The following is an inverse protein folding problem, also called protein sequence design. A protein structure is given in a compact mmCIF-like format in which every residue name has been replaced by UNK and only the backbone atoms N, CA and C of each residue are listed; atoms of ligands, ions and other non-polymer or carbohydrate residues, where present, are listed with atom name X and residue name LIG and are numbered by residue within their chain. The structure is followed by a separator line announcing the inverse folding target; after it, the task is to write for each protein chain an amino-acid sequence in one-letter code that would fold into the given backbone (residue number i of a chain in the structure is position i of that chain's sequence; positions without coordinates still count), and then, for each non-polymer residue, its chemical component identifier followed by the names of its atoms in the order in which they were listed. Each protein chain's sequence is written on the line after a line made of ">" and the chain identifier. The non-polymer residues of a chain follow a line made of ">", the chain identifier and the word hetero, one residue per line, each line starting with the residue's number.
data_IF_226603813399
#
_entry.id   IF_226603813399
#
_cell.length_a   1.000
_cell.length_b   1.000
_cell.length_c   1.000
_cell.angle_alpha   90.00
_cell.angle_beta   90.00
_cell.angle_gamma   90.00
#
_symmetry.space_group_name_H-M   'P 1'
#
loop_
_entity.id
_entity.type
_entity.pdbx_description
1 polymer ?
#
# COMPACT_ATOMS: atom_id res chain seq x y z
N UNK A 1 36.47 -13.66 23.22
CA UNK A 1 36.19 -12.32 22.61
C UNK A 1 35.37 -12.08 21.36
N UNK A 2 35.38 -13.12 20.53
CA UNK A 2 34.40 -13.93 19.41
C UNK A 2 32.94 -13.83 19.87
N UNK A 3 33.38 -14.62 20.78
CA UNK A 3 31.41 -15.09 21.40
C UNK A 3 30.74 -14.11 22.05
N UNK A 4 31.34 -13.06 22.61
CA UNK A 4 30.65 -12.18 23.21
C UNK A 4 30.77 -11.01 22.39
N UNK A 5 31.32 -10.81 21.24
CA UNK A 5 30.89 -9.96 20.56
C UNK A 5 29.32 -10.38 19.53
N UNK A 6 29.86 -11.60 19.39
CA UNK A 6 28.56 -12.50 18.17
C UNK A 6 27.57 -12.41 18.97
N UNK A 7 27.24 -12.19 20.23
CA UNK A 7 25.95 -12.13 21.62
C UNK A 7 25.52 -10.93 21.63
N UNK A 8 26.79 -10.34 21.61
CA UNK A 8 26.19 -8.72 21.63
C UNK A 8 25.36 -8.18 20.36
N UNK A 9 26.45 -8.80 19.25
CA UNK A 9 25.17 -8.22 17.86
C UNK A 9 24.25 -8.58 17.60
N UNK A 10 24.10 -10.38 17.93
CA UNK A 10 22.38 -10.69 18.00
C UNK A 10 21.50 -9.93 18.54
N UNK A 11 22.55 -9.86 20.01
CA UNK A 11 21.00 -9.07 20.74
C UNK A 11 20.64 -7.67 20.45
N UNK A 12 21.75 -6.78 19.69
CA UNK A 12 21.47 -5.51 19.19
C UNK A 12 20.55 -5.73 18.19
N UNK A 13 20.63 -6.94 17.23
CA UNK A 13 19.56 -7.18 16.11
C UNK A 13 18.13 -7.31 16.43
N UNK A 14 17.78 -7.88 17.32
CA UNK A 14 16.76 -8.41 17.99
C UNK A 14 16.37 -7.23 18.76
N UNK A 15 17.00 -6.76 19.38
CA UNK A 15 16.46 -5.17 19.85
C UNK A 15 15.88 -4.32 19.54
N UNK A 16 16.47 -3.83 18.26
CA UNK A 16 16.27 -3.27 17.09
C UNK A 16 14.91 -3.39 16.50
N UNK A 17 15.34 -5.19 15.75
CA UNK A 17 13.90 -5.78 15.12
C UNK A 17 12.28 -5.38 16.05
N UNK A 18 12.86 -5.86 17.32
CA UNK A 18 11.77 -6.06 18.51
C UNK A 18 11.51 -4.67 18.65
N UNK A 19 11.90 -3.43 18.26
CA UNK A 19 11.52 -2.45 18.66
C UNK A 19 10.79 -2.23 17.00
N UNK A 20 11.35 -2.03 16.46
CA UNK A 20 10.68 -1.10 14.95
C UNK A 20 8.95 -2.41 14.84
N UNK A 21 9.24 -3.31 14.76
CA UNK A 21 7.97 -4.17 15.19
C UNK A 21 7.09 -3.84 16.33
N UNK A 22 7.18 -3.43 17.76
CA UNK A 22 6.98 -2.86 18.99
C UNK A 22 5.95 -1.89 18.33
N UNK A 23 6.47 -0.62 17.66
CA UNK A 23 6.22 0.45 17.22
C UNK A 23 5.39 0.10 15.92
N UNK A 24 5.68 -0.48 15.03
CA UNK A 24 4.61 -0.64 13.16
C UNK A 24 3.91 -1.94 13.54
N UNK A 25 4.04 -2.28 14.47
CA UNK A 25 2.42 -3.51 14.29
C UNK A 25 2.99 -4.62 13.20
N UNK A 26 3.66 -4.38 12.50
CA UNK A 26 4.16 -5.32 11.12
C UNK A 26 5.72 -6.19 10.91
N UNK A 27 5.93 -7.29 10.95
CA UNK A 27 6.94 -7.79 10.05
C UNK A 27 6.88 -8.29 8.95
N UNK A 28 8.17 -7.82 7.84
CA UNK A 28 8.97 -6.83 8.67
C UNK A 28 8.07 -5.07 8.08
N UNK A 29 9.19 -4.47 9.19
CA UNK A 29 8.41 -3.30 9.06
C UNK A 29 8.88 -1.96 7.99
N UNK A 30 9.45 -2.68 7.18
CA UNK A 30 9.80 -1.57 5.85
C UNK A 30 10.10 -2.79 4.59
N UNK A 31 9.58 -1.73 3.69
CA UNK A 31 9.81 -2.61 2.08
C UNK A 31 10.19 -1.81 1.96
N UNK A 32 10.78 -2.37 0.16
CA UNK A 32 11.81 -1.56 -0.98
C UNK A 32 10.76 -1.62 -1.97
N UNK A 33 10.89 -0.17 -2.34
CA UNK A 33 10.62 -0.21 -3.76
C UNK A 33 11.17 -0.73 -4.95
N UNK A 34 10.17 -1.19 -5.84
CA UNK A 34 10.96 -2.09 -6.58
C UNK A 34 10.62 -1.60 -8.03
N UNK A 35 9.78 -0.56 -8.33
CA UNK A 35 9.46 -0.30 -9.64
C UNK A 35 8.80 0.97 -9.58
N UNK A 36 9.25 1.48 -10.69
CA UNK A 36 8.50 3.43 -10.64
C UNK A 36 7.17 3.59 -11.03
N UNK A 37 6.66 2.86 -10.18
CA UNK A 37 4.75 3.08 -10.64
C UNK A 37 4.51 4.05 -9.43
N UNK A 38 5.21 4.44 -8.69
CA UNK A 38 4.77 5.55 -7.22
C UNK A 38 5.75 6.74 -7.51
N UNK A 39 5.92 6.86 -8.57
CA UNK A 39 7.41 7.84 -9.04
C UNK A 39 6.82 9.20 -9.41
N UNK A 40 6.46 10.54 -9.21
CA UNK A 40 8.14 10.60 -8.55
C UNK A 40 7.59 10.64 -6.94
N UNK A 41 7.08 10.09 -6.23
CA UNK A 41 6.47 10.18 -4.93
C UNK A 41 6.87 9.18 -4.18
N UNK A 42 7.03 8.29 -4.55
CA UNK A 42 8.18 7.40 -3.96
C UNK A 42 8.94 6.84 -5.67
N UNK A 43 10.27 6.52 -5.58
CA UNK A 43 11.54 6.52 -6.33
C UNK A 43 11.81 4.94 -6.16
N UNK A 44 11.94 4.35 -7.55
CA UNK A 44 13.09 3.14 -6.95
C UNK A 44 14.08 3.58 -5.82
N UNK A 45 14.21 2.14 -5.66
CA UNK A 45 15.05 2.01 -4.14
C UNK A 45 15.32 2.44 -3.16
N UNK A 46 14.38 3.24 -3.09
CA UNK A 46 13.54 3.62 -1.48
C UNK A 46 13.39 2.62 -1.19
N UNK A 47 13.46 3.09 0.88
CA UNK A 47 13.13 1.90 1.67
C UNK A 47 11.95 2.49 2.35
N UNK A 48 10.69 1.90 2.35
CA UNK A 48 9.25 2.63 3.36
C UNK A 48 9.22 1.92 4.61
N UNK A 49 9.17 2.78 5.48
CA UNK A 49 8.65 2.20 6.73
C UNK A 49 7.24 2.03 6.57
N UNK A 50 6.26 0.64 6.93
CA UNK A 50 5.10 0.75 7.17
C UNK A 50 4.48 0.56 8.46
N UNK A 51 3.56 0.92 8.58
CA UNK A 51 2.96 0.50 9.85
C UNK A 51 1.63 -0.30 10.11
N UNK A 52 1.18 -0.79 10.47
CA UNK A 52 -0.47 -1.24 10.90
C UNK A 52 -1.84 -0.64 11.12
N UNK A 53 -2.39 -0.84 10.05
CA UNK A 53 -3.43 0.25 10.45
C UNK A 53 -4.05 0.74 11.14
N UNK A 54 -4.52 -0.50 12.21
CA UNK A 54 -4.65 -0.04 14.13
C UNK A 54 -3.61 0.57 14.91
N UNK A 55 -2.42 1.06 14.53
CA UNK A 55 -1.69 1.84 15.12
C UNK A 55 -1.53 3.27 14.85
N UNK A 56 -2.17 3.42 13.59
CA UNK A 56 -2.67 4.98 13.48
C UNK A 56 -3.55 5.25 12.79
N UNK A 57 -4.56 5.56 13.42
CA UNK A 57 -5.93 5.93 12.52
C UNK A 57 -5.90 7.36 12.47
N UNK A 58 -5.86 8.08 11.61
CA UNK A 58 -5.83 9.37 11.13
C UNK A 58 -7.69 10.10 11.34
N UNK A 59 -7.77 11.02 11.56
CA UNK A 59 -9.04 11.25 11.50
C UNK A 59 -9.35 11.56 9.35
N UNK A 60 -11.19 10.90 9.40
CA UNK A 60 -11.06 11.02 7.88
C UNK A 60 -10.85 9.28 7.36
N UNK A 61 -10.55 8.49 8.17
CA UNK A 61 -10.92 7.08 7.61
C UNK A 61 -11.97 6.15 7.66
N UNK A 62 -12.01 5.55 6.37
CA UNK A 62 -12.78 5.21 5.76
C UNK A 62 -13.23 3.68 6.73
N UNK A 63 -14.57 3.49 6.91
CA UNK A 63 -15.17 2.33 7.56
C UNK A 63 -14.13 1.53 9.28
N UNK A 64 -13.60 2.31 9.72
CA UNK A 64 -12.85 2.42 10.74
C UNK A 64 -11.31 1.12 10.54
N UNK A 65 -11.07 1.48 8.87
CA UNK A 65 -10.16 0.71 8.06
C UNK A 65 -8.95 1.24 8.54
N UNK A 66 -8.82 2.54 9.28
CA UNK A 66 -7.40 3.16 9.57
C UNK A 66 -6.69 3.69 8.16
N UNK A 67 -7.29 3.63 7.13
CA UNK A 67 -7.11 3.81 5.84
C UNK A 67 -7.77 5.50 5.24
N UNK A 68 -7.11 6.26 5.10
CA UNK A 68 -7.77 7.91 4.20
C UNK A 68 -7.77 7.54 3.04
N UNK A 69 -8.62 7.76 2.27
CA UNK A 69 -8.72 7.56 0.51
C UNK A 69 -8.15 8.79 -0.21
N UNK A 70 -7.61 9.15 -0.83
CA UNK A 70 -7.67 10.18 -1.74
C UNK A 70 -8.38 10.73 -2.18
N UNK A 71 -9.81 10.27 -2.36
CA UNK A 71 -10.76 11.02 -2.72
C UNK A 71 -11.14 12.07 -1.31
N UNK A 72 -10.84 11.33 -0.06
CA UNK A 72 -11.38 12.17 1.11
C UNK A 72 -10.16 13.08 1.88
N UNK A 73 -8.94 12.84 1.35
CA UNK A 73 -7.96 13.49 1.70
C UNK A 73 -7.59 14.42 0.89
N UNK A 74 -8.19 14.53 -0.30
CA UNK A 74 -8.64 15.60 -1.10
C UNK A 74 -9.76 16.90 -0.67
N UNK A 75 -10.27 16.49 0.21
CA UNK A 75 -11.38 17.21 1.14
C UNK A 75 -10.90 18.18 2.06
N UNK A 76 -9.80 17.02 2.54
CA UNK A 76 -9.42 17.27 4.53
C UNK A 76 -8.23 18.02 4.43
N UNK A 77 -7.43 17.57 3.21
CA UNK A 77 -6.19 18.33 3.11
C UNK A 77 -4.97 17.00 3.78
N UNK A 78 -5.39 15.96 3.61
CA UNK A 78 -4.99 15.10 4.68
C UNK A 78 -4.02 14.08 3.40
N UNK A 79 -3.00 13.77 3.18
CA UNK A 79 -1.87 13.02 2.62
C UNK A 79 -0.91 12.25 2.58
N UNK A 80 -0.67 11.45 2.00
CA UNK A 80 1.13 11.12 1.90
C UNK A 80 1.95 11.27 0.96
N UNK A 81 3.15 11.41 0.93
CA UNK A 81 4.19 12.00 -0.07
C UNK A 81 3.86 12.64 -1.06
N UNK A 82 3.52 14.10 -0.51
CA UNK A 82 2.64 14.90 -1.23
C UNK A 82 1.75 14.84 -1.82
N UNK A 83 0.95 13.87 -1.91
CA UNK A 83 -0.49 14.03 -2.57
C UNK A 83 -1.60 13.17 -1.71
N UNK A 84 -2.71 13.93 -1.90
CA UNK A 84 -4.32 13.19 -1.18
C UNK A 84 -4.38 11.81 -0.65
N UNK A 85 -4.76 11.58 0.71
CA UNK A 85 -4.94 9.96 0.89
C UNK A 85 -3.59 9.39 1.23
N UNK A 86 -4.06 7.98 1.44
CA UNK A 86 -2.89 6.97 1.99
C UNK A 86 -2.15 6.58 1.12
N UNK A 87 -0.96 5.78 1.52
CA UNK A 87 -0.33 4.77 0.04
C UNK A 87 0.09 3.86 1.27
N UNK A 88 -1.06 2.83 0.41
CA UNK A 88 -0.93 1.08 1.41
C UNK A 88 0.37 0.36 0.50
N UNK A 89 0.77 -0.53 1.86
CA UNK A 89 1.32 -1.97 0.75
C UNK A 89 -0.05 -3.19 1.33
N UNK A 90 -0.06 -3.75 0.10
CA UNK A 90 -0.99 -4.57 0.66
C UNK A 90 -0.59 -6.19 -0.75
N UNK A 91 -1.79 -7.05 -0.13
CA UNK A 91 -1.08 -8.57 -1.07
C UNK A 91 -2.80 -8.58 -2.04
N UNK A 92 -1.53 -9.04 -3.25
CA UNK A 92 -2.36 -8.88 -4.42
C UNK A 92 -3.42 -9.89 -4.81
N UNK A 93 -4.78 -9.65 -4.54
CA UNK A 93 -5.98 -10.30 -4.35
C UNK A 93 -6.05 -11.05 -3.21
N UNK A 94 -5.15 -10.87 -1.74
CA UNK A 94 -4.88 -11.75 -1.25
C UNK A 94 -4.16 -13.00 -1.20
N UNK A 95 -3.55 -12.58 -2.18
CA UNK A 95 -2.36 -13.62 -2.46
C UNK A 95 -1.21 -13.40 -1.68
N UNK A 96 -0.79 -13.95 -0.18
CA UNK A 96 0.82 -13.44 0.07
C UNK A 96 1.99 -14.29 -0.51
N UNK A 97 1.83 -15.11 -1.41
CA UNK A 97 2.61 -15.67 -2.32
C UNK A 97 3.34 -14.85 -2.95
N UNK A 98 2.92 -13.54 -3.22
CA UNK A 98 2.46 -12.47 -4.68
C UNK A 98 3.56 -11.64 -3.99
N UNK A 99 4.35 -10.61 -4.59
CA UNK A 99 5.08 -9.70 -4.13
C UNK A 99 3.92 -8.50 -3.59
N UNK A 100 4.26 -7.83 -2.56
CA UNK A 100 2.89 -7.26 -2.18
C UNK A 100 3.21 -5.91 -3.12
N UNK A 101 1.77 -5.24 -3.31
CA UNK A 101 2.23 -3.90 -4.15
C UNK A 101 1.86 -2.39 -3.08
N UNK A 102 2.73 -1.45 -3.48
CA UNK A 102 2.66 -0.51 -2.61
C UNK A 102 2.35 0.77 -3.67
N UNK A 103 0.77 1.07 -3.32
CA UNK A 103 0.21 2.14 -4.58
C UNK A 103 -0.95 2.94 -3.39
N UNK A 104 -1.38 4.23 -3.98
CA UNK A 104 -2.41 4.85 -2.84
C UNK A 104 -3.67 4.20 -3.10
N UNK A 105 -4.24 4.30 -2.08
CA UNK A 105 -5.78 3.93 -1.79
C UNK A 105 -6.76 5.42 -2.88
N UNK A 106 -7.39 4.83 -3.14
CA UNK A 106 -7.58 5.82 -4.36
C UNK A 106 -9.12 6.16 -3.87
N UNK A 107 -10.12 5.52 -3.46
CA UNK A 107 -11.31 5.80 -2.88
C UNK A 107 -12.18 4.36 -2.33
N UNK A 108 -13.21 4.49 -1.71
CA UNK A 108 -13.75 3.10 -0.96
C UNK A 108 -14.89 2.49 -1.64
N UNK A 109 -15.13 1.43 -1.90
CA UNK A 109 -16.18 0.81 -2.85
C UNK A 109 -16.96 -0.26 -2.18
N UNK A 110 -17.98 -0.47 -1.68
CA UNK A 110 -18.97 -1.14 -0.87
C UNK A 110 -19.19 -2.70 -1.80
N UNK A 111 -19.98 -3.53 -1.33
CA UNK A 111 -20.34 -4.64 -1.70
C UNK A 111 -21.74 -4.36 -2.87
N UNK A 112 -20.94 -5.40 -4.09
CA UNK A 112 -22.48 -4.77 -4.86
C UNK A 112 -22.23 -3.45 -5.75
N UNK A 113 -21.64 -2.65 -5.48
CA UNK A 113 -21.32 -1.13 -5.80
C UNK A 113 -20.92 -1.13 -7.35
N UNK A 114 -21.35 -0.73 -8.39
CA UNK A 114 -21.22 -1.02 -9.76
C UNK A 114 -19.77 0.33 -9.64
N UNK A 115 -18.57 0.23 -9.00
CA UNK A 115 -17.83 1.35 -9.12
C UNK A 115 -17.53 1.89 -10.20
N UNK A 116 -17.20 1.77 -10.95
CA UNK A 116 -16.85 1.77 -12.79
C UNK A 116 -17.35 3.48 -13.18
N UNK A 117 -18.64 2.93 -12.57
CA UNK A 117 -19.57 4.15 -12.88
C UNK A 117 -19.71 5.48 -12.44
N UNK A 118 -18.72 5.80 -11.31
CA UNK A 118 -18.15 6.70 -10.65
C UNK A 118 -16.94 6.87 -10.10
N UNK A 119 -16.04 6.15 -11.08
CA UNK A 119 -14.54 6.46 -10.97
C UNK A 119 -14.07 7.22 -12.13
N UNK A 120 -12.79 7.61 -12.05
CA UNK A 120 -12.72 9.05 -13.05
C UNK A 120 -11.98 8.03 -14.37
N UNK A 121 -12.95 8.17 -15.32
CA UNK A 121 -12.53 7.85 -16.82
C UNK A 121 -11.55 7.57 -17.16
N UNK A 122 -10.55 8.91 -16.89
CA UNK A 122 -9.24 8.84 -17.61
C UNK A 122 -8.29 7.31 -16.64
N UNK A 123 -8.60 7.17 -15.85
CA UNK A 123 -8.13 5.62 -15.05
C UNK A 123 -8.63 4.51 -15.41
N UNK A 124 -9.80 3.96 -16.01
CA UNK A 124 -10.48 3.17 -16.93
C UNK A 124 -9.65 2.10 -17.34
N UNK A 125 -8.72 2.50 -18.25
CA UNK A 125 -7.82 1.73 -18.55
C UNK A 125 -8.68 0.97 -20.26
N UNK A 126 -9.71 1.90 -20.49
CA UNK A 126 -10.14 1.28 -21.74
C UNK A 126 -12.10 0.84 -21.26
N UNK A 127 -11.99 0.44 -20.01
CA UNK A 127 -12.86 0.10 -19.46
C UNK A 127 -13.87 1.08 -19.94
N UNK A 128 -14.83 0.80 -20.36
CA UNK A 128 -16.57 1.71 -20.60
C UNK A 128 -17.58 1.57 -19.74
N UNK A 129 -17.42 0.14 -18.93
CA UNK A 129 -18.48 -0.40 -18.10
C UNK A 129 -18.65 -1.01 -17.12
N UNK A 130 -19.08 -1.73 -15.91
CA UNK A 130 -18.54 -2.43 -14.77
C UNK A 130 -18.72 -3.83 -15.49
N UNK A 131 -19.10 -4.20 -16.70
CA UNK A 131 -19.32 -5.36 -17.21
C UNK A 131 -17.87 -6.27 -17.79
N UNK A 132 -16.82 -5.02 -18.24
CA UNK A 132 -15.76 -4.96 -18.80
C UNK A 132 -14.57 -5.36 -17.31
N UNK A 133 -15.07 -5.01 -15.93
CA UNK A 133 -14.05 -5.38 -15.09
C UNK A 133 -14.39 -6.06 -14.61
N UNK A 134 -13.50 -7.50 -14.29
CA UNK A 134 -13.94 -8.58 -13.19
C UNK A 134 -14.06 -8.26 -12.18
N UNK A 135 -13.85 -6.89 -11.51
CA UNK A 135 -14.16 -6.71 -9.77
C UNK A 135 -15.04 -6.02 -9.70
N UNK A 136 -15.71 -5.69 -11.09
CA UNK A 136 -17.16 -5.14 -10.84
C UNK A 136 -18.47 -5.99 -11.09
N UNK A 137 -19.74 -5.59 -11.00
CA UNK A 137 -19.52 -4.94 -9.38
C UNK A 137 -18.53 -5.73 -8.12
N UNK A 138 -18.49 -4.86 -7.30
CA UNK A 138 -17.63 -4.84 -6.41
C UNK A 138 -18.09 -6.18 -5.71
N UNK A 139 -17.21 -7.14 -5.64
CA UNK A 139 -17.75 -8.94 -4.97
C UNK A 139 -17.18 -8.62 -3.34
N UNK A 140 -17.35 -7.46 -3.01
CA UNK A 140 -16.80 -7.27 -1.69
C UNK A 140 -16.48 -5.80 -0.79
N UNK A 141 -16.54 -5.17 -0.08
CA UNK A 141 -16.20 -3.99 0.38
C UNK A 141 -14.16 -3.87 0.22
N UNK A 142 -14.13 -2.76 0.07
CA UNK A 142 -12.47 -2.23 -0.33
C UNK A 142 -12.24 -1.43 -0.86
N UNK A 143 -10.70 -0.91 -1.27
CA UNK A 143 -10.13 0.24 -1.77
C UNK A 143 -9.92 -0.21 -3.37
N UNK A 144 -10.15 1.12 -4.21
CA UNK A 144 -9.67 1.02 -5.41
C UNK A 144 -8.53 1.33 -5.22
N UNK A 145 -7.21 1.25 -5.81
CA UNK A 145 -5.79 1.61 -6.08
C UNK A 145 -5.91 2.14 -7.14
N UNK A 146 -4.31 3.03 -7.26
CA UNK A 146 -3.37 2.91 -8.02
C UNK A 146 -2.26 3.57 -7.82
N UNK A 147 -0.65 3.13 -8.25
CA UNK A 147 0.10 3.49 -8.53
C UNK A 147 -0.03 5.00 -9.02
N UNK A 148 0.86 5.73 -8.12
CA UNK A 148 0.96 7.58 -8.56
C UNK A 148 1.11 7.74 -10.32
N UNK A 149 2.07 7.05 -10.88
CA UNK A 149 2.52 7.12 -12.13
C UNK A 149 1.65 5.90 -13.09
N UNK A 150 1.09 4.99 -12.24
CA UNK A 150 -0.08 4.64 -13.28
C UNK A 150 -1.16 5.03 -14.49
N UNK A 151 -1.23 4.59 -15.90
CA UNK A 151 -2.04 4.91 -16.25
C UNK A 151 -4.05 4.96 -15.93
N UNK A 152 -3.77 3.65 -15.49
CA UNK A 152 -4.97 3.03 -15.07
C UNK A 152 -4.61 2.31 -12.89
N UNK A 153 -6.29 2.43 -13.05
CA UNK A 153 -6.46 1.92 -11.75
C UNK A 153 -6.07 0.19 -11.31
N UNK A 154 -5.69 0.07 -10.23
CA UNK A 154 -4.80 -1.82 -10.65
C UNK A 154 -6.17 -2.86 -10.45
N UNK A 155 -7.22 -2.69 -10.42
CA UNK A 155 -8.36 -3.09 -10.72
C UNK A 155 -8.93 -3.49 -11.99
N UNK A 156 -8.42 -2.33 -12.88
CA UNK A 156 -8.57 -2.44 -14.30
C UNK A 156 -7.20 -2.97 -15.40
N UNK A 157 -6.22 -2.61 -14.24
CA UNK A 157 -4.88 -3.05 -14.95
C UNK A 157 -4.40 -4.50 -15.50
N UNK A 158 -3.43 -4.96 -15.86
CA UNK A 158 -3.27 -5.90 -17.10
C UNK A 158 -2.62 -7.54 -15.77
N UNK A 159 -4.03 -7.69 -15.18
CA UNK A 159 -3.86 -8.78 -14.27
C UNK A 159 -3.45 -8.90 -12.79
N UNK A 160 -2.67 -7.85 -12.31
CA UNK A 160 -1.86 -8.01 -11.17
C UNK A 160 -3.12 -7.99 -10.14
N UNK A 161 -4.18 -7.34 -9.82
CA UNK A 161 -5.02 -7.12 -9.14
C UNK A 161 -6.89 -7.21 -9.78
N UNK A 162 -7.75 -7.77 -9.34
CA UNK A 162 -8.68 -8.04 -10.40
C UNK A 162 -9.99 -7.16 -9.21
N UNK A 163 -9.71 -7.87 -7.76
CA UNK A 163 -10.92 -7.05 -7.29
C UNK A 163 -10.59 -5.82 -6.11
N UNK A 164 -11.75 -5.18 -5.90
CA UNK A 164 -10.89 -4.14 -5.04
C UNK A 164 -10.36 -4.62 -3.74
N UNK A 165 -9.33 -4.17 -2.93
CA UNK A 165 -8.42 -4.72 -1.91
C UNK A 165 -9.15 -4.18 -0.77
N UNK A 166 -9.24 -5.55 -0.38
CA UNK A 166 -9.82 -5.73 1.34
C UNK A 166 -8.86 -5.30 2.44
N UNK A 167 -9.61 -4.50 3.33
CA UNK A 167 -8.83 -4.40 5.02
C UNK A 167 -8.01 -5.44 5.12
N UNK A 168 -8.26 -6.73 4.98
CA UNK A 168 -7.53 -7.76 5.49
C UNK A 168 -6.46 -8.11 4.77
N UNK A 169 -6.19 -7.35 3.56
CA UNK A 169 -5.47 -7.82 2.23
C UNK A 169 -4.51 -6.73 2.77
N UNK A 170 -4.21 -5.66 3.43
CA UNK A 170 -3.60 -4.37 3.51
C UNK A 170 -2.59 -4.98 4.85
N UNK A 171 -1.52 -4.76 4.44
CA UNK A 171 -0.41 -4.59 5.49
C UNK A 171 -0.19 -4.02 5.86
N UNK A 172 -0.34 -2.88 5.33
CA UNK A 172 -0.02 -1.14 6.39
C UNK A 172 0.06 -0.04 5.87
N UNK A 173 0.55 0.91 6.32
CA UNK A 173 0.23 2.43 5.49
C UNK A 173 1.49 2.57 5.38
N UNK A 174 2.44 3.44 4.09
CA UNK A 174 3.74 3.95 4.50
C UNK A 174 3.41 5.13 4.46
N UNK A 175 5.09 5.27 5.65
CA UNK A 175 4.78 6.81 7.19
C UNK A 175 6.20 7.01 6.66
N UNK A 176 6.85 6.29 6.09
CA UNK A 176 8.19 7.22 5.43
C UNK A 176 8.97 6.60 4.79
N UNK A 177 9.80 7.48 3.55
CA UNK A 177 10.55 7.25 2.59
C UNK A 177 11.85 7.57 2.98
N UNK A 178 12.80 6.52 2.76
CA UNK A 178 14.17 6.97 3.07
C UNK A 178 14.72 6.69 1.57
N UNK A 179 15.17 7.97 1.03
CA UNK A 179 15.71 7.64 -0.44
C UNK A 179 16.94 6.59 -0.79
N UNK A 180 16.77 5.91 -1.39
CA UNK A 180 17.91 4.77 -1.71
C UNK A 180 18.34 4.38 -0.87
N UNK A 181 17.59 3.70 0.30
CA UNK A 181 18.47 2.80 1.19
C UNK A 181 17.75 1.58 0.55
N UNK A 182 16.70 1.27 0.12
CA UNK A 182 16.26 -0.05 -0.59
C UNK A 182 17.44 -0.43 -1.29
N UNK A 183 18.66 -0.20 -1.80
CA UNK A 183 19.32 -0.85 -2.32
C UNK A 183 19.81 -2.29 -2.48
N UNK A 184 19.94 -1.96 -1.14
CA UNK A 184 20.50 -2.87 -0.07
C UNK A 184 19.75 -4.44 -0.17
N UNK A 185 18.30 -4.06 0.29
CA UNK A 185 17.52 -5.24 -0.09
C UNK A 185 17.46 -5.83 -1.64
N UNK A 186 17.05 -4.89 -2.57
CA UNK A 186 17.37 -5.60 -3.77
C UNK A 186 18.67 -5.99 -4.19
N UNK A 187 19.58 -6.13 -3.65
CA UNK A 187 20.82 -6.38 -4.18
C UNK A 187 21.22 -8.32 -3.56
N UNK A 188 20.50 -8.27 -2.73
CA UNK A 188 20.89 -9.59 -1.18
C UNK A 188 19.59 -10.04 -0.68
N UNK A 189 18.25 -9.72 -1.47
CA UNK A 189 16.71 -10.72 -1.04
C UNK A 189 16.39 -11.58 -2.24
#
# INVERSE_FOLDING_TARGET
>A
MFGRDLLVSIAIVLLFGGYLFAISGVWPPMVAVESGSMEPNLERTDLVFVMDTDRFQPEGTVADTGVVVARDGARTGYGQFGNPGDVIVFEPDGNGDRTPIIHRAMFWVEEGERWVDRANDRFLGGADSCAAVAGCPAPHDGFITKGDDNRAYDQVGAGRVSQPVRPAWVIGTAELRLPGAGWVRLQFG
#
